data_IF_839745615718
#
_entry.id   IF_839745615718
#
_cell.length_a   1.000
_cell.length_b   1.000
_cell.length_c   1.000
_cell.angle_alpha   90.00
_cell.angle_beta   90.00
_cell.angle_gamma   90.00
#
_symmetry.space_group_name_H-M   'P 1'
#
loop_
_entity.id
_entity.type
_entity.pdbx_description
1 polymer ?
#
# COMPACT_ATOMS: atom_id res chain seq x y z
N UNK A 1 8.89 -8.03 -14.33
CA UNK A 1 8.52 -6.28 -14.16
C UNK A 1 7.36 -6.96 -13.93
N UNK A 2 6.68 -6.82 -12.47
CA UNK A 2 5.60 -7.22 -11.74
C UNK A 2 4.45 -5.89 -11.88
N UNK A 3 3.27 -5.39 -12.38
CA UNK A 3 3.01 -4.87 -11.85
C UNK A 3 1.51 -4.81 -10.55
N UNK A 4 1.36 -3.60 -9.96
CA UNK A 4 0.45 -3.43 -9.07
C UNK A 4 -0.97 -2.45 -8.80
N UNK A 5 -1.53 -2.85 -8.85
CA UNK A 5 -2.77 -2.04 -8.97
C UNK A 5 -3.35 -1.14 -7.58
N UNK A 6 -3.41 -0.15 -7.72
CA UNK A 6 -3.85 0.99 -6.56
C UNK A 6 -5.25 0.97 -6.90
N UNK A 7 -6.18 1.01 -6.13
CA UNK A 7 -7.86 1.86 -6.35
C UNK A 7 -7.33 3.17 -6.06
N UNK A 8 -7.11 3.84 -5.48
CA UNK A 8 -6.32 5.37 -4.96
C UNK A 8 -5.39 5.41 -4.91
N UNK A 9 -3.96 5.95 -6.25
CA UNK A 9 -2.71 5.91 -5.84
C UNK A 9 -2.24 6.99 -5.62
N UNK A 10 -2.49 7.64 -4.33
CA UNK A 10 -2.11 8.48 -3.71
C UNK A 10 -0.87 8.28 -3.02
N UNK A 11 0.43 8.67 -3.88
CA UNK A 11 1.37 8.69 -3.11
C UNK A 11 2.18 9.60 -2.39
N UNK A 12 3.67 9.62 -1.15
CA UNK A 12 4.03 10.90 -0.77
C UNK A 12 5.65 10.57 -1.24
N UNK A 13 6.08 11.56 -0.61
CA UNK A 13 7.45 11.62 -1.22
C UNK A 13 8.34 11.10 0.05
N UNK A 14 9.33 10.27 -0.64
CA UNK A 14 9.68 8.94 0.76
C UNK A 14 9.53 7.33 0.76
N UNK A 15 9.19 7.00 2.20
CA UNK A 15 9.05 5.73 2.24
C UNK A 15 7.25 5.80 2.29
N UNK A 16 6.56 4.91 1.06
CA UNK A 16 5.19 4.54 1.22
C UNK A 16 5.02 3.34 1.76
N UNK A 17 3.79 2.58 2.14
CA UNK A 17 3.38 1.71 2.25
C UNK A 17 2.16 0.90 1.41
N UNK A 18 1.98 -0.20 1.21
CA UNK A 18 0.64 -0.57 0.57
C UNK A 18 0.48 -1.93 1.41
N UNK A 19 -0.74 -1.93 1.97
CA UNK A 19 -1.58 -3.69 2.65
C UNK A 19 -1.83 -4.31 1.33
N UNK A 20 -1.81 -5.47 1.32
CA UNK A 20 -2.39 -6.29 -0.08
C UNK A 20 -2.97 -7.55 0.94
N UNK A 21 -3.87 -8.27 0.43
CA UNK A 21 -4.63 -9.10 1.05
C UNK A 21 -4.06 -10.42 0.84
N UNK A 22 -3.59 -11.73 1.94
CA UNK A 22 -3.34 -13.09 0.74
C UNK A 22 -1.82 -12.90 0.35
N UNK A 23 -1.04 -13.93 -0.64
CA UNK A 23 -0.24 -14.56 -1.28
C UNK A 23 0.83 -13.83 -2.26
N UNK A 24 0.07 -13.01 -2.68
CA UNK A 24 0.03 -12.49 -4.53
C UNK A 24 1.51 -11.52 -4.46
N UNK A 25 1.80 -10.90 -3.71
CA UNK A 25 2.89 -9.60 -3.13
C UNK A 25 4.16 -10.87 -1.88
N UNK A 26 3.59 -11.55 -1.37
CA UNK A 26 4.76 -12.42 -0.40
C UNK A 26 5.85 -12.31 -1.11
N UNK A 27 6.31 -13.12 -2.11
CA UNK A 27 7.47 -13.47 -2.19
C UNK A 27 8.20 -12.55 -3.13
N UNK A 28 8.03 -11.05 -3.12
CA UNK A 28 8.41 -9.78 -3.29
C UNK A 28 9.50 -9.55 -2.80
N UNK A 29 10.63 -9.17 -3.24
CA UNK A 29 12.09 -9.09 -2.76
C UNK A 29 12.59 -7.21 -2.60
N UNK A 30 13.15 -7.70 -1.67
CA UNK A 30 13.82 -6.08 -1.35
C UNK A 30 14.68 -5.59 -2.44
N UNK A 31 14.92 -4.51 -2.88
CA UNK A 31 15.64 -3.66 -4.11
C UNK A 31 14.90 -4.09 -5.54
N UNK A 32 13.66 -5.15 -5.56
CA UNK A 32 12.77 -5.17 -6.55
C UNK A 32 12.02 -4.25 -7.23
N UNK A 33 12.12 -3.51 -8.34
CA UNK A 33 11.44 -2.53 -9.06
C UNK A 33 9.94 -3.34 -9.95
N UNK A 34 9.04 -2.58 -9.25
CA UNK A 34 7.50 -2.63 -9.72
C UNK A 34 7.12 -1.62 -10.46
N UNK A 35 6.02 -1.67 -11.18
CA UNK A 35 5.11 -0.83 -11.84
C UNK A 35 4.07 -0.60 -10.98
N UNK A 36 3.91 0.55 -10.79
CA UNK A 36 2.98 0.96 -9.88
C UNK A 36 2.03 1.76 -10.85
N UNK A 37 0.69 1.01 -10.88
CA UNK A 37 -0.94 1.61 -11.92
C UNK A 37 -1.02 2.31 -11.07
N UNK A 38 -0.66 3.93 -11.71
CA UNK A 38 -1.27 5.25 -11.99
C UNK A 38 -1.57 5.76 -12.58
N UNK A 39 -2.06 7.34 -12.39
CA UNK A 39 -2.68 7.93 -13.28
C UNK A 39 -1.30 8.62 -14.14
N UNK A 40 -0.11 8.21 -13.49
CA UNK A 40 1.11 8.43 -14.79
C UNK A 40 2.15 6.95 -14.50
N UNK A 41 2.70 7.09 -15.39
CA UNK A 41 4.22 5.97 -15.08
C UNK A 41 4.95 6.36 -14.12
N UNK A 42 4.68 5.09 -13.31
CA UNK A 42 5.32 5.01 -12.00
C UNK A 42 6.24 3.88 -11.56
N UNK A 43 7.27 4.03 -11.13
CA UNK A 43 7.88 2.60 -10.74
C UNK A 43 8.23 2.70 -9.15
N UNK A 44 8.49 1.71 -8.93
CA UNK A 44 8.76 1.60 -7.01
C UNK A 44 9.62 0.53 -6.80
N UNK A 45 10.38 0.97 -5.98
CA UNK A 45 11.33 0.13 -5.20
C UNK A 45 11.34 -0.33 -4.14
N UNK A 46 11.13 -1.75 -3.80
CA UNK A 46 10.51 -2.10 -2.76
C UNK A 46 11.56 -2.32 -1.73
N UNK A 47 11.02 -1.78 -0.52
CA UNK A 47 12.46 -1.46 0.45
C UNK A 47 12.08 -2.77 1.28
N UNK A 48 10.61 -2.68 1.52
CA UNK A 48 10.65 -3.66 2.76
C UNK A 48 9.11 -4.69 2.45
N UNK A 49 9.11 -6.01 3.19
CA UNK A 49 8.22 -6.55 3.11
C UNK A 49 7.82 -6.94 4.14
N UNK A 50 6.73 -7.26 4.34
CA UNK A 50 6.29 -7.74 6.32
C UNK A 50 4.90 -8.58 6.15
N UNK A 51 4.78 -9.65 6.20
CA UNK A 51 3.86 -10.42 6.63
C UNK A 51 3.38 -11.01 8.00
N UNK A 52 2.13 -10.56 8.11
CA UNK A 52 1.32 -10.64 9.68
C UNK A 52 -0.09 -10.77 9.31
N UNK A 53 -0.51 -11.21 10.60
CA UNK A 53 -2.39 -10.87 10.79
C UNK A 53 -2.31 -9.03 10.42
N UNK A 54 -3.66 -8.70 10.16
CA UNK A 54 -4.38 -6.99 9.61
C UNK A 54 -4.46 -6.75 11.34
N UNK A 55 -4.68 -7.65 12.19
CA UNK A 55 -4.18 -6.89 13.91
C UNK A 55 -3.37 -6.93 14.37
N UNK A 56 -2.35 -7.04 13.57
CA UNK A 56 -0.78 -7.02 14.11
C UNK A 56 0.13 -6.20 12.97
N UNK A 57 -0.60 -5.36 12.16
CA UNK A 57 0.26 -4.57 11.13
C UNK A 57 0.75 -3.34 12.37
N UNK A 58 2.39 -2.94 11.71
CA UNK A 58 2.94 -2.06 12.84
C UNK A 58 2.21 -0.66 12.21
N UNK A 59 2.38 0.58 13.30
CA UNK A 59 1.69 1.45 13.22
C UNK A 59 2.67 2.47 12.27
N UNK A 60 3.99 2.14 12.10
CA UNK A 60 4.47 2.80 10.95
C UNK A 60 4.38 2.51 10.00
N UNK A 61 3.69 1.02 9.43
CA UNK A 61 3.36 0.34 8.33
C UNK A 61 1.67 1.64 8.01
N UNK A 62 0.49 1.55 8.73
CA UNK A 62 -0.32 2.61 8.69
C UNK A 62 -0.33 4.00 8.20
N UNK A 63 0.95 4.46 9.19
CA UNK A 63 1.66 6.37 9.46
C UNK A 63 1.96 6.50 7.91
N UNK A 64 2.42 5.56 7.42
CA UNK A 64 3.14 5.74 5.88
C UNK A 64 2.30 4.62 4.65
N UNK A 65 0.97 4.35 5.09
CA UNK A 65 0.16 3.93 4.31
C UNK A 65 0.20 4.95 3.05
N UNK A 66 -0.14 4.86 1.79
CA UNK A 66 -0.06 5.59 0.98
C UNK A 66 -1.20 6.44 0.91
N UNK A 67 -2.62 5.67 0.44
CA UNK A 67 -3.80 6.20 1.03
C UNK A 67 -3.71 6.75 2.36
N UNK A 68 -4.36 8.46 2.30
CA UNK A 68 -4.02 8.88 3.73
C UNK A 68 -5.72 8.52 4.55
N UNK A 69 -6.25 7.50 3.54
CA UNK A 69 -7.73 7.17 4.19
C UNK A 69 -6.97 5.68 5.00
N UNK A 70 -6.11 5.18 4.18
CA UNK A 70 -5.75 3.93 4.97
C UNK A 70 -4.56 4.36 5.75
N UNK A 71 -4.37 5.42 6.77
CA UNK A 71 -3.54 5.59 7.95
C UNK A 71 -3.62 5.34 9.36
N UNK A 72 -4.99 5.20 9.30
CA UNK A 72 -5.48 4.10 10.63
C UNK A 72 -5.57 2.43 10.45
N UNK A 73 -6.13 2.24 11.25
CA UNK A 73 -6.28 0.60 11.50
C UNK A 73 -7.78 0.56 10.70
N UNK A 74 -8.95 1.17 10.99
CA UNK A 74 -10.20 1.50 10.91
C UNK A 74 -10.36 1.74 9.47
N UNK A 75 -9.85 2.86 8.90
CA UNK A 75 -9.62 3.56 7.57
C UNK A 75 -9.27 2.01 6.77
N UNK A 76 -8.17 1.61 7.21
CA UNK A 76 -7.55 0.35 6.19
C UNK A 76 -8.42 -0.66 5.39
N UNK A 77 -9.22 -0.81 7.04
CA UNK A 77 -10.15 -2.19 6.95
C UNK A 77 -11.23 -1.85 5.98
N UNK A 78 -11.93 -0.09 5.99
CA UNK A 78 -12.82 -0.21 5.43
C UNK A 78 -11.93 -0.35 3.55
N UNK A 79 -10.95 0.63 3.24
CA UNK A 79 -10.36 0.36 1.71
C UNK A 79 -10.27 -0.91 1.46
N UNK A 80 -9.76 -2.17 2.63
CA UNK A 80 -9.45 -3.42 2.31
C UNK A 80 -10.45 -3.86 2.24
N UNK A 81 -11.86 -3.78 2.36
CA UNK A 81 -13.65 -4.92 2.24
C UNK A 81 -13.78 -3.72 0.84
N UNK A 82 -13.67 -2.74 0.33
CA UNK A 82 -13.71 -2.10 -0.84
C UNK A 82 -13.02 -2.76 -1.91
N UNK A 83 -11.77 -3.35 -1.63
CA UNK A 83 -10.60 -4.07 -2.76
C UNK A 83 -10.95 -5.53 -2.49
N UNK A 84 -11.47 -6.25 -1.41
CA UNK A 84 -11.81 -7.83 -1.63
C UNK A 84 -13.16 -7.43 -0.91
N UNK A 85 -13.83 -7.74 -1.82
CA UNK A 85 -15.19 -8.02 -1.28
C UNK A 85 -15.35 -9.43 -0.61
N UNK A 86 -14.84 -10.54 -0.48
CA UNK A 86 -14.61 -11.37 0.67
C UNK A 86 -14.61 -10.92 1.99
N UNK A 87 -13.98 -10.02 2.56
CA UNK A 87 -13.60 -9.18 3.62
C UNK A 87 -15.22 -8.66 4.26
N UNK A 88 -16.22 -8.67 3.22
CA UNK A 88 -17.78 -8.02 3.72
C UNK A 88 -18.29 -8.85 4.28
N UNK A 89 -17.86 -10.31 4.14
CA UNK A 89 -19.00 -11.62 4.37
C UNK A 89 -18.09 -11.75 5.86
N UNK A 90 -17.10 -12.03 6.26
CA UNK A 90 -16.60 -11.86 7.19
C UNK A 90 -17.24 -11.02 8.82
N UNK A 91 -16.89 -11.59 9.27
CA UNK A 91 -17.06 -11.18 11.27
C UNK A 91 -16.02 -10.60 11.26
N UNK A 92 -16.15 -9.45 12.11
CA UNK A 92 -14.93 -8.71 12.77
C UNK A 92 -13.78 -9.32 13.02
N UNK A 93 -14.07 -10.21 14.11
CA UNK A 93 -13.32 -10.98 15.01
C UNK A 93 -12.10 -12.16 13.69
N UNK A 94 -12.93 -12.16 13.05
CA UNK A 94 -12.38 -12.98 11.49
C UNK A 94 -10.89 -12.52 10.97
N UNK A 95 -11.62 -11.35 10.35
CA UNK A 95 -10.88 -10.06 9.78
C UNK A 95 -9.86 -9.53 10.27
N UNK A 96 -9.49 -9.96 11.41
CA UNK A 96 -8.43 -9.73 12.02
C UNK A 96 -6.97 -10.57 12.35
N UNK A 97 -7.60 -11.98 11.64
CA UNK A 97 -6.91 -12.86 11.86
C UNK A 97 -6.37 -13.16 10.26
N UNK A 98 -7.05 -12.50 9.52
CA UNK A 98 -6.21 -12.64 8.12
C UNK A 98 -4.84 -12.22 7.88
N UNK A 99 -4.31 -13.01 7.03
CA UNK A 99 -2.85 -12.85 6.41
C UNK A 99 -3.11 -11.77 5.42
N UNK A 100 -1.97 -10.43 5.46
CA UNK A 100 -1.61 -9.73 5.09
C UNK A 100 -0.25 -9.50 4.35
N UNK A 101 0.13 -8.98 3.31
CA UNK A 101 1.21 -8.55 3.02
C UNK A 101 1.41 -6.87 3.10
N UNK A 102 2.42 -6.47 3.73
CA UNK A 102 2.44 -5.39 3.82
C UNK A 102 3.84 -5.06 2.93
N UNK A 103 3.87 -4.09 1.87
CA UNK A 103 4.85 -3.61 1.19
C UNK A 103 5.27 -2.23 1.50
N UNK A 104 6.52 -1.68 1.50
CA UNK A 104 7.05 -0.76 1.37
C UNK A 104 8.29 -0.91 0.19
N UNK A 105 8.17 1.07 -0.42
CA UNK A 105 8.71 1.29 -1.73
C UNK A 105 9.06 2.60 -1.14
N UNK A 106 9.78 2.97 -1.93
CA UNK A 106 9.65 4.11 -2.88
C UNK A 106 9.53 5.06 -4.01
N UNK A 107 9.03 5.80 -4.43
CA UNK A 107 7.94 5.84 -5.58
C UNK A 107 9.64 6.69 -6.58
N UNK A 108 9.47 5.79 -8.17
CA UNK A 108 10.32 7.12 -8.70
C UNK A 108 9.48 7.28 -9.92
N UNK A 109 9.30 8.59 -10.63
CA UNK A 109 8.15 8.97 -11.32
C UNK A 109 9.46 8.83 -12.54
N UNK A 110 8.81 9.07 -13.85
CA UNK A 110 9.34 8.91 -15.11
C UNK A 110 8.87 10.64 -15.58
N UNK A 111 9.71 11.35 -15.85
CA UNK A 111 9.71 12.84 -16.64
C UNK A 111 8.47 13.89 -16.16
N UNK A 112 8.42 15.22 -14.63
CA UNK A 112 7.94 15.76 -15.01
C UNK A 112 6.47 15.50 -14.24
N UNK A 113 5.80 14.34 -14.31
CA UNK A 113 4.47 14.18 -13.86
C UNK A 113 4.50 13.88 -11.98
N UNK A 114 5.56 14.22 -11.22
CA UNK A 114 5.55 14.18 -10.12
C UNK A 114 4.00 14.40 -9.36
N UNK A 115 3.67 15.84 -9.73
CA UNK A 115 2.53 16.27 -9.35
C UNK A 115 1.50 15.43 -9.23
N UNK A 116 0.82 14.78 -10.27
CA UNK A 116 0.18 13.98 -10.93
C UNK A 116 -0.25 12.77 -9.63
N UNK A 117 0.81 12.54 -8.61
CA UNK A 117 0.53 11.06 -7.91
C UNK A 117 1.37 11.36 -6.74
N UNK A 118 2.17 12.27 -6.33
CA UNK A 118 3.00 12.41 -5.02
C UNK A 118 2.17 13.95 -4.61
N UNK A 119 1.44 13.76 -3.31
CA UNK A 119 1.48 14.59 -2.62
C UNK A 119 2.20 15.56 -2.45
N UNK A 120 1.82 16.99 -2.17
CA UNK A 120 3.00 17.89 -2.04
C UNK A 120 3.03 18.02 -0.70
N UNK A 121 4.08 18.27 -0.03
CA UNK A 121 4.70 18.67 0.98
C UNK A 121 4.19 19.93 1.98
N UNK A 122 2.77 20.08 2.53
CA UNK A 122 2.41 21.28 3.13
C UNK A 122 3.60 21.82 3.45
N UNK A 123 4.08 22.49 2.92
CA UNK A 123 5.34 23.94 3.61
C UNK A 123 5.11 24.19 5.06
N UNK A 124 6.44 23.80 5.68
CA UNK A 124 6.32 24.63 7.05
C UNK A 124 6.41 26.03 7.23
#
# INVERSE_FOLDING_TARGET
MRRMAFRRPVFHPGLNFTVRLGEEWADLKVGEIIELDGPCWCLGMVTQVLKCRLMDIPNFVLEREHDPDGRTYSGLLNVLKETYPELQEKEAGEIDYEIVTCVGFWVAVALGHEDLVLEKEKGQ
#
